data_IF_696483361024
#
_entry.id   IF_696483361024
#
_cell.length_a   1.000
_cell.length_b   1.000
_cell.length_c   1.000
_cell.angle_alpha   90.00
_cell.angle_beta   90.00
_cell.angle_gamma   90.00
#
_symmetry.space_group_name_H-M   'P 1'
#
loop_
_entity.id
_entity.type
_entity.pdbx_description
1 polymer ?
#
# COMPACT_ATOMS: atom_id res chain seq x y z
N UNK A 1 12.57 3.04 -15.72
CA UNK A 1 12.92 3.42 -14.13
C UNK A 1 11.95 3.73 -13.05
N UNK A 2 11.85 2.51 -12.22
CA UNK A 2 10.46 2.63 -11.36
C UNK A 2 11.15 3.85 -10.55
N UNK A 3 10.46 4.84 -10.42
CA UNK A 3 10.47 5.82 -9.55
C UNK A 3 9.55 6.27 -8.65
N UNK A 4 9.65 5.84 -7.04
CA UNK A 4 9.44 6.60 -6.21
C UNK A 4 9.40 7.57 -5.72
N UNK A 5 8.95 8.49 -5.88
CA UNK A 5 9.12 9.94 -5.54
C UNK A 5 9.88 10.33 -4.22
N UNK A 6 9.01 9.21 -3.01
CA UNK A 6 9.61 9.56 -1.39
C UNK A 6 10.75 8.84 -1.05
N UNK A 7 11.06 7.99 -1.77
CA UNK A 7 12.65 7.38 -1.71
C UNK A 7 13.75 7.57 -2.25
N UNK A 8 13.51 8.73 -3.53
CA UNK A 8 14.07 8.71 -4.73
C UNK A 8 15.05 9.37 -4.63
N UNK A 9 15.43 10.12 -3.51
CA UNK A 9 17.04 11.16 -2.85
C UNK A 9 16.96 12.40 -3.53
N UNK A 10 15.80 12.27 -4.77
CA UNK A 10 16.05 14.04 -5.28
C UNK A 10 14.89 14.82 -4.60
N UNK A 11 14.50 14.99 -3.51
CA UNK A 11 13.35 15.43 -2.89
C UNK A 11 13.19 15.78 -1.84
N UNK A 12 13.61 14.65 -1.01
CA UNK A 12 13.90 14.59 0.67
C UNK A 12 15.20 14.08 0.97
N UNK A 13 16.00 15.11 1.91
CA UNK A 13 17.40 15.40 2.24
C UNK A 13 17.69 13.54 2.75
N UNK A 14 16.63 13.10 3.56
CA UNK A 14 16.91 11.98 4.13
C UNK A 14 16.53 10.89 3.17
N UNK A 15 15.95 10.73 2.38
CA UNK A 15 16.06 9.42 0.85
C UNK A 15 17.59 9.69 0.65
N UNK A 16 18.05 10.58 0.84
CA UNK A 16 19.80 10.27 0.08
C UNK A 16 20.34 9.43 0.87
N UNK A 17 20.89 8.03 0.28
CA UNK A 17 21.65 6.95 0.52
C UNK A 17 20.91 6.05 1.18
N UNK A 18 19.26 5.80 1.14
CA UNK A 18 18.40 4.86 1.33
C UNK A 18 18.61 4.17 0.28
N UNK A 19 18.92 2.66 0.63
CA UNK A 19 19.23 1.39 -0.20
C UNK A 19 17.96 0.80 -0.57
N UNK A 20 17.38 1.01 -1.42
CA UNK A 20 15.94 0.27 -2.35
C UNK A 20 16.13 -1.11 -2.58
N UNK A 21 15.34 -1.86 -2.76
CA UNK A 21 14.85 -2.99 -3.40
C UNK A 21 14.09 -2.68 -4.84
N UNK A 22 14.86 -3.48 -5.17
CA UNK A 22 14.10 -2.98 -6.65
C UNK A 22 12.92 -4.13 -7.34
N UNK A 23 12.50 -5.02 -6.48
CA UNK A 23 11.19 -5.62 -6.47
C UNK A 23 10.37 -5.36 -5.16
N UNK A 24 9.47 -5.24 -4.74
CA UNK A 24 8.20 -4.86 -4.33
C UNK A 24 6.90 -5.92 -4.27
N UNK A 25 6.71 -6.81 -3.58
CA UNK A 25 5.86 -7.45 -3.95
C UNK A 25 4.52 -7.24 -2.56
N UNK A 26 3.08 -6.74 -3.76
CA UNK A 26 1.95 -6.93 -3.10
C UNK A 26 1.17 -7.73 -2.95
N UNK A 27 0.56 -8.31 -1.83
CA UNK A 27 -0.89 -9.71 -1.82
C UNK A 27 -1.37 -8.58 -1.40
N UNK A 28 -3.18 -8.79 -2.29
CA UNK A 28 -4.28 -8.06 -1.58
C UNK A 28 -5.41 -9.02 -1.50
N UNK A 29 -6.11 -9.11 0.04
CA UNK A 29 -7.37 -9.73 0.04
C UNK A 29 -8.45 -8.96 0.08
N UNK A 30 -9.62 -8.97 -0.67
CA UNK A 30 -10.86 -8.56 -0.39
C UNK A 30 -12.22 -9.48 -0.93
N UNK A 31 -13.15 -8.43 -0.26
CA UNK A 31 -14.65 -9.00 -0.09
C UNK A 31 -15.68 -8.06 -0.15
N UNK A 32 -16.06 -7.82 -1.33
CA UNK A 32 -17.26 -6.84 -1.26
C UNK A 32 -18.41 -7.58 -1.56
N UNK A 33 -19.51 -6.95 -0.88
CA UNK A 33 -21.47 -7.10 -1.04
C UNK A 33 -21.71 -6.11 -0.94
N UNK A 34 -22.86 -6.10 -1.87
CA UNK A 34 -24.05 -5.36 -1.74
C UNK A 34 -25.42 -5.84 -1.29
N UNK A 35 -26.28 -4.70 -0.60
CA UNK A 35 -26.90 -4.62 -0.16
C UNK A 35 -28.40 -4.11 -0.21
N UNK A 36 -29.34 -3.83 -1.24
CA UNK A 36 -30.00 -2.82 -1.66
C UNK A 36 -29.76 -1.25 -1.82
N UNK A 37 -29.74 -0.42 -0.82
CA UNK A 37 -28.46 0.97 -0.38
C UNK A 37 -27.98 0.99 0.07
N UNK A 38 -27.00 -0.55 0.18
CA UNK A 38 -25.60 -0.07 0.50
C UNK A 38 -24.61 -1.15 0.30
N UNK A 39 -23.36 -0.77 -0.02
CA UNK A 39 -22.32 -1.75 -0.55
C UNK A 39 -21.20 -1.77 0.95
N UNK A 40 -20.74 -2.63 0.98
CA UNK A 40 -19.35 -2.93 2.11
C UNK A 40 -18.40 -3.52 1.05
N UNK A 41 -17.25 -2.82 1.34
CA UNK A 41 -16.08 -3.41 1.05
C UNK A 41 -14.98 -3.48 1.96
N UNK A 42 -14.79 -5.00 2.24
CA UNK A 42 -13.57 -5.37 3.84
C UNK A 42 -11.73 -5.57 2.39
N UNK A 43 -11.11 -4.88 2.98
CA UNK A 43 -9.86 -5.10 2.54
C UNK A 43 -8.49 -5.75 3.40
N UNK A 44 -7.66 -6.15 3.03
CA UNK A 44 -6.32 -6.14 4.07
C UNK A 44 -5.13 -6.30 2.51
N UNK A 45 -3.92 -5.82 2.87
CA UNK A 45 -2.91 -5.49 1.69
C UNK A 45 -1.95 -5.93 3.19
N UNK A 46 -0.73 -6.95 2.08
CA UNK A 46 0.68 -7.01 2.85
C UNK A 46 1.59 -6.80 1.62
N UNK A 47 2.68 -5.53 2.24
CA UNK A 47 3.76 -5.20 1.18
C UNK A 47 4.81 -5.39 1.53
N UNK A 48 5.91 -6.16 0.54
CA UNK A 48 7.21 -6.04 1.02
C UNK A 48 7.82 -5.00 1.62
N UNK A 49 9.00 -5.10 1.93
CA UNK A 49 9.72 -3.70 2.49
C UNK A 49 9.96 -2.73 1.03
N UNK A 50 10.21 -1.62 0.54
CA UNK A 50 10.52 -0.94 -0.70
C UNK A 50 12.06 -0.49 -0.24
N UNK A 51 12.15 -0.85 0.97
CA UNK A 51 14.01 -0.10 1.38
C UNK A 51 14.43 -0.60 2.55
N UNK A 52 15.95 -0.81 2.81
CA UNK A 52 16.35 -1.84 3.64
C UNK A 52 15.90 -1.52 5.19
N UNK A 53 15.44 -0.33 5.29
CA UNK A 53 15.29 0.07 6.82
C UNK A 53 13.95 -0.14 7.10
N UNK A 54 12.99 -0.48 6.06
CA UNK A 54 11.49 -0.70 6.55
C UNK A 54 11.48 -2.12 6.72
N UNK A 55 10.23 -2.03 7.63
CA UNK A 55 9.85 -3.43 8.39
C UNK A 55 9.50 -4.40 7.11
N UNK A 56 9.86 -5.50 7.24
CA UNK A 56 9.91 -6.79 5.99
C UNK A 56 8.73 -7.04 5.62
N UNK A 57 7.26 -7.22 6.13
CA UNK A 57 6.25 -6.94 5.80
C UNK A 57 5.32 -5.87 6.73
N UNK A 58 4.84 -5.35 5.60
CA UNK A 58 3.67 -4.45 6.72
C UNK A 58 2.63 -4.80 5.85
N UNK A 59 1.22 -4.28 6.37
CA UNK A 59 -0.35 -4.53 6.36
C UNK A 59 -0.69 -2.78 6.46
N UNK A 60 -1.54 -3.20 5.51
CA UNK A 60 -2.95 -2.06 5.47
C UNK A 60 -4.34 -2.89 5.31
N UNK A 61 -5.34 -2.21 5.76
CA UNK A 61 -6.61 -2.90 5.66
C UNK A 61 -7.53 -1.82 6.08
N UNK A 62 -8.63 -2.36 5.46
CA UNK A 62 -10.08 -1.24 6.04
C UNK A 62 -11.13 -1.81 5.44
N UNK A 63 -12.01 -1.18 5.94
CA UNK A 63 -13.57 -1.36 5.76
C UNK A 63 -14.30 0.08 4.72
N UNK A 64 -14.28 -0.15 3.73
CA UNK A 64 -14.90 1.04 2.85
C UNK A 64 -16.65 0.68 2.77
N UNK A 65 -17.45 2.11 3.17
CA UNK A 65 -18.79 1.91 2.84
C UNK A 65 -19.07 3.18 2.13
N UNK A 66 -20.02 2.26 1.61
CA UNK A 66 -20.79 3.19 -0.03
C UNK A 66 -22.31 2.94 0.10
N UNK A 67 -22.71 4.19 0.50
CA UNK A 67 -24.44 4.82 0.75
C UNK A 67 -25.04 5.00 -0.84
N UNK A 68 -25.70 4.00 -1.44
CA UNK A 68 -25.98 4.05 -2.58
C UNK A 68 -27.69 4.98 -2.81
N UNK A 69 -27.72 6.38 -3.27
CA UNK A 69 -28.91 6.93 -3.09
C UNK A 69 -29.49 6.79 -4.37
#
# INVERSE_FOLDING_TARGET
MTRNYSTDGSNFRASRGVIRDPIVGQFALGYSFQFHHFATTLYTSVRTHEFAEQQSLHGVGGIKFDFLF
#
